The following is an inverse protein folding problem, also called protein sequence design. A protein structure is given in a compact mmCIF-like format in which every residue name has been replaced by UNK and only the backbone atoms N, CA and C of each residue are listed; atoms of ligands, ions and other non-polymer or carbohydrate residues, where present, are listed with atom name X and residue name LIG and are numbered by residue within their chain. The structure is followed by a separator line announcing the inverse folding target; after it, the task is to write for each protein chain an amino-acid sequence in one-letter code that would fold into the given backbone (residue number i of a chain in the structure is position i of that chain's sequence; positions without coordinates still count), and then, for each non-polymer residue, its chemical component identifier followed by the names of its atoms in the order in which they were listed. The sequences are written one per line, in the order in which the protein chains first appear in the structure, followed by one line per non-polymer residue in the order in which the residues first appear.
data_IF_329377536331
#
_entry.id   IF_329377536331
#
_cell.length_a   1.000
_cell.length_b   1.000
_cell.length_c   1.000
_cell.angle_alpha   90.00
_cell.angle_beta   90.00
_cell.angle_gamma   90.00
#
_symmetry.space_group_name_H-M   'P 1'
#
loop_
_entity.id
_entity.type
_entity.pdbx_description
1 polymer ?
#
# COMPACT_ATOMS: atom_id res chain seq x y z
N UNK A 1 -8.65 -35.49 -36.61
CA UNK A 1 -7.44 -34.65 -37.08
C UNK A 1 -6.78 -33.12 -36.65
N UNK A 2 -7.83 -32.61 -36.74
CA UNK A 2 -7.58 -30.91 -35.74
C UNK A 2 -7.52 -30.97 -34.53
N UNK A 3 -8.56 -31.94 -33.61
CA UNK A 3 -8.63 -31.96 -32.35
C UNK A 3 -7.34 -31.91 -31.87
N UNK A 4 -6.40 -32.08 -31.61
CA UNK A 4 -5.55 -32.44 -31.53
C UNK A 4 -4.46 -31.17 -30.91
N UNK A 5 -4.36 -30.11 -32.50
CA UNK A 5 -3.92 -29.25 -32.20
C UNK A 5 -4.59 -28.18 -31.29
N UNK A 6 -5.74 -28.20 -31.10
CA UNK A 6 -6.66 -27.34 -30.44
C UNK A 6 -6.24 -27.78 -28.88
N UNK A 7 -5.89 -28.96 -28.98
CA UNK A 7 -6.42 -29.25 -27.30
C UNK A 7 -4.51 -29.23 -26.95
N UNK A 8 -3.53 -29.42 -27.56
CA UNK A 8 -1.78 -28.46 -27.70
C UNK A 8 -1.86 -27.42 -27.15
N UNK A 9 -3.01 -26.23 -28.40
CA UNK A 9 -2.46 -24.95 -27.85
C UNK A 9 -3.46 -24.35 -26.89
N UNK A 10 -4.55 -25.02 -26.38
CA UNK A 10 -4.97 -24.87 -25.01
C UNK A 10 -4.05 -25.23 -23.65
N UNK A 11 -3.21 -26.61 -23.99
CA UNK A 11 -2.55 -26.79 -23.22
C UNK A 11 -1.11 -25.88 -23.13
N UNK A 12 -0.85 -25.17 -24.22
CA UNK A 12 0.24 -24.00 -23.96
C UNK A 12 -0.37 -23.04 -22.94
N UNK A 13 -1.97 -22.78 -23.77
CA UNK A 13 -2.58 -21.62 -23.08
C UNK A 13 -2.06 -21.52 -21.31
N UNK A 14 -2.87 -22.62 -21.22
CA UNK A 14 -2.95 -23.14 -19.68
C UNK A 14 -1.72 -22.54 -19.08
N UNK A 15 -0.68 -23.50 -19.57
CA UNK A 15 1.12 -23.19 -18.87
C UNK A 15 1.44 -22.12 -19.22
N UNK A 16 1.33 -20.55 -20.18
CA UNK A 16 1.24 -19.53 -20.01
C UNK A 16 0.66 -18.82 -18.62
N UNK A 17 -0.59 -19.12 -18.94
CA UNK A 17 -1.81 -18.45 -17.94
C UNK A 17 -1.50 -18.83 -16.74
N UNK A 18 -1.21 -19.57 -16.05
CA UNK A 18 -0.43 -20.41 -14.71
C UNK A 18 0.72 -19.55 -14.65
N UNK A 19 1.41 -19.37 -15.52
CA UNK A 19 2.93 -18.98 -15.37
C UNK A 19 2.81 -17.27 -14.89
N UNK A 20 1.57 -16.98 -15.59
CA UNK A 20 1.25 -15.33 -15.32
C UNK A 20 0.64 -15.18 -14.13
N UNK A 21 -0.45 -16.06 -13.68
CA UNK A 21 -0.97 -16.47 -12.25
C UNK A 21 -0.55 -16.72 -10.97
N UNK A 22 0.36 -17.55 -11.57
CA UNK A 22 1.64 -17.62 -10.71
C UNK A 22 2.09 -16.30 -10.08
N UNK A 23 0.68 -15.99 -9.57
CA UNK A 23 1.19 -14.54 -8.44
C UNK A 23 0.62 -15.31 -7.08
N UNK A 24 1.51 -16.29 -6.72
CA UNK A 24 1.26 -16.86 -5.78
C UNK A 24 2.71 -16.48 -4.89
N UNK A 25 2.00 -15.17 -4.08
CA UNK A 25 3.05 -14.07 -3.22
C UNK A 25 4.20 -13.73 -3.98
N UNK A 26 3.87 -13.22 -4.42
CA UNK A 26 4.90 -11.87 -3.97
C UNK A 26 5.27 -11.89 -2.41
N UNK A 27 6.04 -12.73 -2.39
CA UNK A 27 6.38 -12.27 -0.69
C UNK A 27 6.59 -10.98 -0.50
N UNK A 28 5.71 -10.30 -0.05
CA UNK A 28 5.83 -9.06 -0.30
C UNK A 28 6.83 -9.10 1.01
N UNK A 29 8.13 -9.02 0.60
CA UNK A 29 9.01 -8.29 2.31
C UNK A 29 9.05 -7.18 1.93
N UNK A 30 8.06 -6.86 2.53
CA UNK A 30 8.26 -5.61 3.60
C UNK A 30 9.81 -5.09 3.45
N UNK A 31 10.24 -4.15 2.47
CA UNK A 31 11.37 -3.45 2.98
C UNK A 31 11.18 -2.46 3.97
N UNK A 32 12.62 -2.49 4.61
CA UNK A 32 11.99 -2.07 5.98
C UNK A 32 12.23 -0.03 5.19
N UNK A 33 12.92 0.35 3.96
CA UNK A 33 12.48 1.36 3.24
C UNK A 33 10.90 1.55 3.11
N UNK A 34 10.13 0.52 2.65
CA UNK A 34 8.51 0.39 2.54
C UNK A 34 8.03 1.33 4.29
N UNK A 35 8.56 0.49 5.12
CA UNK A 35 7.60 0.58 6.44
C UNK A 35 7.98 2.09 6.71
N UNK A 36 9.46 2.76 6.79
CA UNK A 36 9.60 4.02 6.56
C UNK A 36 8.75 5.12 5.81
N UNK A 37 8.49 4.84 4.49
CA UNK A 37 8.23 5.49 3.53
C UNK A 37 6.46 5.38 4.07
N UNK A 38 6.17 4.28 4.53
CA UNK A 38 4.05 4.08 5.02
C UNK A 38 4.25 5.21 6.19
N UNK A 39 4.84 5.24 7.15
CA UNK A 39 4.97 5.72 8.34
C UNK A 39 5.29 7.24 8.30
N UNK A 40 6.06 7.87 7.50
CA UNK A 40 6.58 8.91 6.99
C UNK A 40 5.11 10.14 5.94
N UNK A 41 4.92 9.17 5.24
CA UNK A 41 3.52 9.44 4.13
C UNK A 41 2.76 10.01 5.04
N UNK A 42 2.17 9.16 5.89
CA UNK A 42 0.68 9.28 7.43
C UNK A 42 1.09 10.66 7.84
N UNK A 43 2.23 10.26 8.40
CA UNK A 43 3.13 12.15 8.68
C UNK A 43 2.93 13.12 8.69
N UNK A 44 3.68 13.33 6.72
CA UNK A 44 3.54 13.85 6.02
C UNK A 44 2.24 14.51 5.59
N UNK A 45 0.96 13.69 5.58
CA UNK A 45 -0.24 14.10 5.27
C UNK A 45 -0.58 14.94 6.62
N UNK A 46 -0.59 14.26 7.87
CA UNK A 46 -1.49 14.80 9.28
C UNK A 46 -0.51 16.18 9.02
N UNK A 47 0.69 16.76 9.12
CA UNK A 47 1.54 17.57 9.13
C UNK A 47 0.69 18.41 7.89
N UNK A 48 0.66 18.42 7.05
CA UNK A 48 -0.14 19.49 5.53
C UNK A 48 -1.35 19.54 5.78
N UNK A 49 -1.99 18.88 6.48
CA UNK A 49 -3.78 19.00 6.76
C UNK A 49 -3.30 19.97 8.30
N UNK A 50 -2.70 19.69 9.18
CA UNK A 50 -2.64 20.36 10.29
C UNK A 50 -2.21 21.95 10.42
N UNK A 51 -1.32 21.95 8.99
CA UNK A 51 -0.74 23.42 8.82
C UNK A 51 -1.79 24.37 8.08
N UNK A 52 -2.96 23.69 6.69
CA UNK A 52 -3.95 24.04 6.29
C UNK A 52 -5.18 24.35 7.03
N UNK A 53 -5.48 23.91 8.61
CA UNK A 53 -6.53 23.56 9.60
C UNK A 53 -6.09 24.84 10.42
N UNK A 54 -4.83 24.26 10.84
CA UNK A 54 -3.94 25.76 11.76
C UNK A 54 -4.20 27.15 10.86
N UNK A 55 -3.87 27.34 9.94
CA UNK A 55 -4.07 28.79 9.06
C UNK A 55 -5.48 29.06 9.06
N UNK A 56 -6.90 28.17 8.54
CA UNK A 56 -7.85 28.25 8.10
C UNK A 56 -8.89 28.26 9.80
N UNK A 57 -8.04 28.45 10.67
CA UNK A 57 -8.71 28.54 12.05
C UNK A 57 -7.86 29.67 12.73
N UNK A 58 -7.18 30.07 12.13
CA UNK A 58 -5.77 31.18 12.61
C UNK A 58 -5.77 30.57 14.24
N UNK A 59 -6.02 29.69 14.05
CA UNK A 59 -5.51 29.03 15.97
C UNK A 59 -3.98 28.90 15.93
N UNK A 60 -4.00 29.01 17.39
CA UNK A 60 -2.13 28.72 17.85
C UNK A 60 -2.18 26.89 17.18
N UNK A 61 -0.99 26.46 16.92
CA UNK A 61 -0.65 25.56 16.72
C UNK A 61 -0.90 24.22 17.02
N UNK A 62 -1.63 24.13 17.97
CA UNK A 62 -2.85 22.88 17.96
C UNK A 62 -2.83 22.23 17.35
N UNK A 63 -4.04 22.53 16.36
CA UNK A 63 -4.11 21.46 15.38
C UNK A 63 -3.50 20.61 14.54
N UNK A 64 -2.14 21.48 14.35
CA UNK A 64 -0.97 20.74 13.73
C UNK A 64 -0.52 19.41 14.85
N UNK A 65 -0.26 19.57 16.10
CA UNK A 65 -0.20 18.94 17.44
C UNK A 65 -1.04 17.83 17.31
N UNK A 66 -2.44 17.95 17.02
CA UNK A 66 -3.21 16.79 17.38
C UNK A 66 -2.96 15.90 16.06
N UNK A 67 -3.47 17.14 14.57
CA UNK A 67 -3.15 15.85 13.44
C UNK A 67 -1.59 14.82 12.80
N UNK A 68 -0.76 15.52 13.73
CA UNK A 68 0.51 14.85 13.66
C UNK A 68 0.73 13.74 14.16
N UNK A 69 0.24 13.97 15.59
CA UNK A 69 -0.50 12.33 16.44
C UNK A 69 -1.18 11.16 15.28
N UNK A 70 -2.42 12.10 14.82
CA UNK A 70 -3.23 10.96 14.23
C UNK A 70 -2.43 10.38 12.99
N UNK A 71 -1.84 11.23 12.19
CA UNK A 71 -0.99 10.92 11.10
C UNK A 71 0.08 10.10 11.33
N UNK A 72 0.55 10.37 12.56
CA UNK A 72 1.78 8.89 13.09
C UNK A 72 0.86 7.34 12.95
N UNK A 73 -0.28 7.96 13.99
CA UNK A 73 -1.04 6.40 14.47
C UNK A 73 -1.42 6.15 12.98
N UNK A 74 -1.92 7.05 11.76
CA UNK A 74 -2.65 6.29 10.35
C UNK A 74 -1.35 5.93 9.60
N UNK A 75 0.05 6.33 9.99
CA UNK A 75 1.06 5.53 9.67
C UNK A 75 1.40 3.75 10.17
N UNK A 76 0.94 3.85 11.51
CA UNK A 76 1.05 2.76 12.01
C UNK A 76 -0.07 1.96 11.84
N UNK A 77 -1.11 2.39 11.50
CA UNK A 77 -2.16 1.09 10.90
C UNK A 77 -1.86 0.52 9.67
N UNK A 78 -1.19 1.29 8.74
CA UNK A 78 -0.86 0.84 7.48
C UNK A 78 0.29 -0.22 7.48
N UNK A 79 1.21 0.10 8.25
CA UNK A 79 2.19 -0.89 8.79
C UNK A 79 1.42 -2.30 9.13
N UNK A 80 0.67 -2.01 10.57
CA UNK A 80 -0.06 -3.23 11.22
C UNK A 80 -0.96 -3.88 10.03
N UNK A 81 -1.53 -3.23 9.69
CA UNK A 81 -2.68 -4.19 8.41
C UNK A 81 -1.68 -4.61 7.70
N UNK A 82 -0.36 -4.42 6.91
CA UNK A 82 0.46 -4.76 5.96
C UNK A 82 1.01 -6.07 6.15
N UNK A 83 1.91 -6.39 7.97
CA UNK A 83 2.13 -7.41 8.65
C UNK A 83 0.93 -8.47 8.72
N UNK A 84 -0.26 -7.97 9.21
CA UNK A 84 -1.45 -8.69 9.26
C UNK A 84 -1.72 -9.30 8.42
N UNK A 85 -1.39 -9.28 7.49
CA UNK A 85 -2.46 -9.50 5.83
C UNK A 85 -1.58 -10.46 4.92
#
# INVERSE_FOLDING_TARGET
MNTEKLKDIKARIKDLKTSKISNSKVQQEISQFTIAVDLVSGTMVGVVIGIFTDKFFNSKPLFIIVFTIIGIIAGFNIIMQKIRK
#
